data_IF_685100134791
#
_entry.id   IF_685100134791
#
_cell.length_a   1.000
_cell.length_b   1.000
_cell.length_c   1.000
_cell.angle_alpha   90.00
_cell.angle_beta   90.00
_cell.angle_gamma   90.00
#
_symmetry.space_group_name_H-M   'P 1'
#
loop_
_entity.id
_entity.type
_entity.pdbx_description
1 polymer ?
#
# COMPACT_ATOMS: atom_id res chain seq x y z
N UNK A 1 -8.24 19.21 7.58
CA UNK A 1 -7.61 18.11 7.68
C UNK A 1 -8.51 16.53 7.94
N UNK A 2 -9.43 17.36 7.84
CA UNK A 2 -11.22 16.02 7.47
C UNK A 2 -10.88 15.04 5.87
N UNK A 3 -10.73 16.15 4.97
CA UNK A 3 -10.61 15.71 3.75
C UNK A 3 -9.50 15.05 2.87
N UNK A 4 -8.41 14.80 3.90
CA UNK A 4 -6.85 13.86 3.51
C UNK A 4 -7.59 12.54 4.12
N UNK A 5 -8.32 12.47 5.34
CA UNK A 5 -8.45 11.05 5.80
C UNK A 5 -10.03 10.20 5.01
N UNK A 6 -10.60 11.06 4.74
CA UNK A 6 -11.92 10.60 3.76
C UNK A 6 -11.21 9.83 2.32
N UNK A 7 -10.17 10.62 1.64
CA UNK A 7 -9.80 10.13 0.34
C UNK A 7 -8.66 8.70 0.52
N UNK A 8 -8.07 9.18 1.84
CA UNK A 8 -7.26 7.38 1.89
C UNK A 8 -8.08 6.51 2.61
N UNK A 9 -9.38 6.90 3.42
CA UNK A 9 -10.24 5.44 3.34
C UNK A 9 -10.77 5.10 2.09
N UNK A 10 -11.30 6.16 1.09
CA UNK A 10 -12.01 5.77 -0.64
C UNK A 10 -11.30 4.88 -1.13
N UNK A 11 -9.72 5.40 -0.87
CA UNK A 11 -8.51 4.52 -2.13
C UNK A 11 -8.40 3.22 -1.26
N UNK A 12 -8.21 2.76 -0.06
CA UNK A 12 -8.09 2.12 0.66
C UNK A 12 -9.16 0.78 0.34
N UNK A 13 -10.42 0.97 0.51
CA UNK A 13 -11.68 0.52 0.52
C UNK A 13 -11.60 -0.15 -1.44
N UNK A 14 -11.30 0.57 -1.91
CA UNK A 14 -11.60 0.43 -3.34
C UNK A 14 -10.65 -0.35 -3.88
N UNK A 15 -9.33 -0.46 -3.37
CA UNK A 15 -8.36 -1.28 -3.61
C UNK A 15 -8.80 -3.03 -2.78
N UNK A 16 -8.75 -2.72 -1.49
CA UNK A 16 -9.16 -4.08 -1.33
C UNK A 16 -10.64 -4.51 -1.95
N UNK A 17 -11.75 -4.04 -1.89
CA UNK A 17 -12.45 -4.53 -2.92
C UNK A 17 -11.84 -5.42 -4.04
N UNK A 18 -11.30 -4.64 -5.05
CA UNK A 18 -10.64 -5.56 -6.11
C UNK A 18 -9.65 -6.56 -5.82
N UNK A 19 -8.87 -5.95 -4.69
CA UNK A 19 -8.18 -7.46 -4.69
C UNK A 19 -8.81 -8.41 -3.97
N UNK A 20 -10.10 -8.51 -3.13
CA UNK A 20 -11.10 -9.01 -2.35
C UNK A 20 -11.99 -9.87 -3.80
N UNK A 21 -12.34 -9.27 -5.13
CA UNK A 21 -12.65 -9.70 -6.35
C UNK A 21 -11.65 -10.44 -6.88
N UNK A 22 -10.34 -10.42 -6.92
CA UNK A 22 -9.21 -11.19 -7.49
C UNK A 22 -9.36 -10.24 -8.77
N UNK A 23 -9.44 -9.03 -8.82
CA UNK A 23 -8.92 -8.43 -9.88
C UNK A 23 -7.42 -7.77 -9.99
N UNK A 24 -6.83 -7.11 -9.02
CA UNK A 24 -5.39 -7.30 -8.77
C UNK A 24 -4.86 -7.89 -7.70
N UNK A 25 -3.75 -8.14 -8.15
CA UNK A 25 -2.78 -8.93 -6.59
C UNK A 25 -2.21 -7.68 -6.12
N UNK A 26 -1.87 -8.44 -4.71
CA UNK A 26 -1.08 -7.28 -3.88
C UNK A 26 0.26 -6.73 -4.40
N UNK A 27 1.13 -7.06 -4.85
CA UNK A 27 2.61 -6.79 -5.33
C UNK A 27 1.80 -5.34 -6.31
N UNK A 28 0.84 -5.48 -7.11
CA UNK A 28 0.01 -4.44 -8.10
C UNK A 28 -0.53 -3.15 -7.67
N UNK A 29 -1.07 -3.25 -6.19
CA UNK A 29 -1.51 -2.89 -5.25
C UNK A 29 -0.19 -1.78 -4.97
N UNK A 30 0.82 -2.56 -3.75
CA UNK A 30 1.99 -1.49 -4.10
C UNK A 30 2.55 -0.91 -4.97
N UNK A 31 2.64 -1.08 -6.35
CA UNK A 31 3.23 -0.72 -7.49
C UNK A 31 2.30 0.34 -8.08
N UNK A 32 0.85 0.71 -7.50
CA UNK A 32 0.05 1.32 -7.97
C UNK A 32 0.39 2.47 -6.85
N UNK A 33 0.41 1.99 -5.13
CA UNK A 33 0.57 2.92 -4.19
C UNK A 33 1.87 4.01 -4.22
N UNK A 34 2.78 3.38 -5.00
CA UNK A 34 4.27 4.30 -5.12
C UNK A 34 3.88 4.78 -6.07
N UNK A 35 3.14 4.64 -6.78
CA UNK A 35 3.20 5.27 -8.23
C UNK A 35 1.88 6.91 -8.15
N UNK A 36 1.02 6.30 -6.76
CA UNK A 36 0.55 7.30 -7.07
C UNK A 36 1.74 8.52 -5.55
N UNK A 37 1.78 7.74 -4.95
CA UNK A 37 3.43 8.31 -3.96
C UNK A 37 4.21 9.74 -5.30
N UNK A 38 4.74 8.73 -5.75
CA UNK A 38 5.55 9.64 -7.09
C UNK A 38 4.87 11.08 -7.53
N UNK A 39 3.63 10.67 -8.16
CA UNK A 39 2.70 11.74 -9.08
C UNK A 39 1.95 12.61 -7.90
N UNK A 40 2.50 12.44 -6.37
CA UNK A 40 2.11 13.66 -5.48
C UNK A 40 0.31 13.50 -5.35
N UNK A 41 -0.02 12.39 -5.27
CA UNK A 41 -1.87 12.53 -4.97
C UNK A 41 -2.10 11.93 -4.09
N UNK A 42 -1.20 10.74 -3.18
CA UNK A 42 -0.65 10.53 -1.55
C UNK A 42 0.69 11.23 -1.14
N UNK A 43 0.72 10.94 0.48
CA UNK A 43 1.87 11.16 0.95
C UNK A 43 2.34 9.48 1.58
N UNK A 44 3.48 9.43 1.54
CA UNK A 44 4.57 8.23 2.07
C UNK A 44 3.42 7.94 3.39
N UNK A 45 3.62 8.47 4.24
CA UNK A 45 2.89 8.13 5.08
C UNK A 45 1.52 7.48 5.60
N UNK A 46 0.96 7.70 4.30
CA UNK A 46 -0.49 7.42 3.29
C UNK A 46 -0.74 6.01 3.53
N UNK A 47 0.59 5.26 2.61
CA UNK A 47 0.61 4.24 2.41
C UNK A 47 0.36 2.94 3.16
N UNK A 48 1.37 2.76 4.30
CA UNK A 48 0.93 1.50 5.26
C UNK A 48 -0.20 1.74 6.31
N UNK A 49 -1.54 2.82 6.29
CA UNK A 49 -2.60 2.28 6.70
C UNK A 49 -3.28 2.20 5.24
N UNK A 50 -3.14 2.19 4.21
CA UNK A 50 -3.86 1.77 2.98
C UNK A 50 -3.97 0.23 2.72
N UNK A 51 -2.18 0.04 3.00
CA UNK A 51 -1.86 -1.74 2.96
C UNK A 51 -2.37 -2.25 4.06
N UNK A 52 -2.50 -1.62 5.10
CA UNK A 52 -3.49 -2.25 6.44
C UNK A 52 -4.62 -2.77 6.46
N UNK A 53 -5.31 -1.53 5.64
CA UNK A 53 -6.78 -2.22 5.15
C UNK A 53 -6.74 -2.66 4.14
N UNK A 54 -6.14 -3.03 2.94
CA UNK A 54 -6.17 -3.59 1.92
C UNK A 54 -6.29 -5.41 2.95
N UNK A 55 -4.90 -5.63 3.64
CA UNK A 55 -5.02 -6.48 3.77
C UNK A 55 -5.25 -7.48 5.25
N UNK A 56 -6.25 -6.80 5.46
CA UNK A 56 -7.21 -6.97 6.76
C UNK A 56 -6.02 -6.84 7.99
N UNK A 57 -5.63 -5.62 8.57
CA UNK A 57 -3.99 -5.72 8.92
C UNK A 57 -3.19 -6.79 8.83
N UNK A 58 -3.36 -7.78 8.66
CA UNK A 58 -2.16 -8.86 8.57
C UNK A 58 -1.24 -8.57 7.70
N UNK A 59 0.21 -8.83 8.66
CA UNK A 59 1.29 -7.96 8.13
C UNK A 59 1.66 -8.89 7.30
N UNK A 60 2.20 -10.14 7.32
CA UNK A 60 2.57 -10.92 6.26
C UNK A 60 2.19 -10.96 5.07
N UNK A 61 0.40 -10.54 4.74
CA UNK A 61 0.57 -10.09 3.22
C UNK A 61 1.32 -9.41 2.81
N UNK A 62 1.29 -7.90 3.33
CA UNK A 62 1.79 -7.08 3.24
C UNK A 62 2.97 -7.10 2.79
N UNK A 63 4.00 -7.54 3.76
CA UNK A 63 5.74 -8.28 3.42
C UNK A 63 5.20 -8.93 2.37
N UNK A 64 4.61 -10.02 1.34
CA UNK A 64 4.74 -10.46 0.97
C UNK A 64 4.50 -9.79 -0.38
N UNK A 65 3.47 -8.79 0.01
CA UNK A 65 3.12 -7.79 -1.61
C UNK A 65 4.67 -6.66 -1.55
N UNK A 66 5.03 -6.41 -1.12
CA UNK A 66 6.30 -5.47 -0.62
C UNK A 66 7.31 -6.09 -1.23
N UNK A 67 7.18 -7.41 -1.07
CA UNK A 67 8.86 -7.97 -1.38
C UNK A 67 8.95 -8.55 -2.83
N UNK A 68 7.21 -9.26 -3.45
CA UNK A 68 7.02 -9.41 -4.58
C UNK A 68 7.38 -7.42 -5.30
N UNK A 69 7.01 -6.60 -5.31
CA UNK A 69 6.95 -5.59 -5.83
C UNK A 69 8.20 -4.93 -5.61
N UNK A 70 9.83 -5.17 -4.97
CA UNK A 70 10.96 -5.08 -5.02
C UNK A 70 11.42 -5.86 -5.89
N UNK A 71 10.83 -7.19 -6.46
CA UNK A 71 11.16 -7.53 -7.33
C UNK A 71 11.26 -7.49 -8.85
N UNK A 72 10.34 -6.79 -8.79
CA UNK A 72 9.82 -5.67 -10.36
C UNK A 72 10.21 -4.50 -9.83
N UNK A 73 10.60 -3.81 -9.26
CA UNK A 73 10.86 -2.07 -9.40
C UNK A 73 11.99 -1.96 -8.37
N UNK A 74 13.39 -1.90 -8.50
CA UNK A 74 13.96 -1.16 -7.55
C UNK A 74 14.15 0.20 -7.42
N UNK A 75 13.24 0.10 -6.23
CA UNK A 75 12.52 1.68 -5.78
C UNK A 75 12.77 1.82 -4.33
N UNK A 76 13.43 2.72 -3.73
CA UNK A 76 14.23 3.04 -2.45
C UNK A 76 12.72 3.37 -1.78
N UNK A 77 11.45 3.71 -2.21
CA UNK A 77 10.27 4.01 -1.41
C UNK A 77 9.42 2.38 -1.10
N UNK A 78 10.03 1.60 -1.90
CA UNK A 78 9.97 -0.04 -0.75
C UNK A 78 10.47 -0.55 0.28
N UNK A 79 11.65 0.11 0.19
CA UNK A 79 12.37 -0.69 1.10
C UNK A 79 12.06 0.62 2.38
N UNK A 80 11.93 1.89 2.44
CA UNK A 80 10.84 2.89 2.90
C UNK A 80 9.94 2.43 4.19
N UNK A 81 8.99 1.52 2.95
CA UNK A 81 7.63 1.10 3.33
C UNK A 81 7.56 -0.12 4.31
N UNK A 82 9.35 -1.44 4.13
CA UNK A 82 9.19 -2.37 4.39
C UNK A 82 9.51 -2.07 5.70
N UNK A 83 10.39 -0.80 6.76
CA UNK A 83 10.98 -0.64 7.04
C UNK A 83 9.85 -0.06 8.24
N UNK A 84 9.35 0.80 7.39
CA UNK A 84 7.85 1.38 8.49
C UNK A 84 6.74 0.06 8.74
N UNK A 85 6.30 -0.72 8.39
CA UNK A 85 5.71 -1.94 8.37
C UNK A 85 6.74 -2.88 9.54
N UNK A 86 7.84 -2.98 9.25
CA UNK A 86 8.53 -3.67 10.15
C UNK A 86 8.46 -3.19 11.91
N UNK A 87 8.73 -1.95 11.75
CA UNK A 87 8.72 -1.33 13.08
C UNK A 87 7.04 -1.27 14.22
N UNK A 88 6.08 -1.46 13.31
CA UNK A 88 4.77 -1.09 14.18
C UNK A 88 4.14 -2.85 14.39
N UNK A 89 5.09 -3.60 14.52
CA UNK A 89 4.67 -5.58 15.10
C UNK A 89 5.12 -5.10 16.17
#
# INVERSE_FOLDING_TARGET
MTYSKSKTETVAKHLRTRFMEGHVEGHEIVVALISMVKAEKIELHEVAPILRTVFFDQPQGIWVALEKASTLMDDQLIDSILQEVNEQV
#
